data_IF_064734599184
#
_entry.id   IF_064734599184
#
_cell.length_a   1.000
_cell.length_b   1.000
_cell.length_c   1.000
_cell.angle_alpha   90.00
_cell.angle_beta   90.00
_cell.angle_gamma   90.00
#
_symmetry.space_group_name_H-M   'P 1'
#
loop_
_entity.id
_entity.type
_entity.pdbx_description
1 polymer ?
#
# COMPACT_ATOMS: atom_id res chain seq x y z
N UNK A 1 -10.42 11.90 0.95
CA UNK A 1 -9.68 12.26 0.37
C UNK A 1 -8.73 12.58 1.04
N UNK A 2 -7.72 12.25 1.23
CA UNK A 2 -6.63 12.90 2.90
C UNK A 2 -6.48 13.74 2.82
N UNK A 3 -6.10 14.43 1.15
CA UNK A 3 -5.24 15.50 1.04
C UNK A 3 -5.91 16.89 0.14
N UNK A 4 -7.23 16.17 -0.43
CA UNK A 4 -7.96 17.40 -0.87
C UNK A 4 -7.38 16.91 -2.71
N UNK A 5 -7.76 17.66 -3.42
CA UNK A 5 -7.68 17.56 -5.22
C UNK A 5 -6.29 18.32 -5.04
N UNK A 6 -5.70 17.94 -6.54
CA UNK A 6 -4.50 18.07 -7.13
C UNK A 6 -4.86 20.00 -7.15
N UNK A 7 -6.15 20.57 -7.63
CA UNK A 7 -6.15 21.80 -7.56
C UNK A 7 -5.78 22.83 -5.86
N UNK A 8 -6.37 21.83 -5.37
CA UNK A 8 -6.40 22.39 -3.67
C UNK A 8 -4.63 22.41 -3.46
N UNK A 9 -4.25 21.49 -3.89
CA UNK A 9 -2.83 21.13 -3.45
C UNK A 9 -1.79 22.31 -3.85
N UNK A 10 -2.02 21.98 -5.35
CA UNK A 10 -1.04 23.38 -5.85
C UNK A 10 -1.82 24.59 -4.96
N UNK A 11 -2.40 24.97 -4.60
CA UNK A 11 -3.03 25.96 -3.93
C UNK A 11 -2.61 26.40 -3.09
N UNK A 12 -2.39 25.35 -1.99
CA UNK A 12 -1.54 25.20 -0.82
C UNK A 12 -0.26 25.16 -0.85
N UNK A 13 0.63 24.69 -2.09
CA UNK A 13 1.82 24.83 -2.25
C UNK A 13 2.64 26.49 -2.93
N UNK A 14 1.87 26.94 -3.62
CA UNK A 14 1.81 28.00 -4.00
C UNK A 14 1.98 28.76 -3.16
N UNK A 15 1.10 28.78 -1.33
CA UNK A 15 0.86 29.90 -0.71
C UNK A 15 2.09 29.71 0.69
N UNK A 16 2.51 28.22 0.41
CA UNK A 16 3.39 28.03 0.88
C UNK A 16 4.45 28.14 0.98
N UNK A 17 5.18 28.34 -0.34
CA UNK A 17 6.68 28.14 -0.73
C UNK A 17 6.95 29.66 -1.62
N UNK A 18 7.85 30.66 -1.87
CA UNK A 18 7.91 31.41 -2.98
C UNK A 18 7.94 30.83 -4.15
N UNK A 19 7.88 31.22 -5.55
CA UNK A 19 7.79 30.65 -6.74
C UNK A 19 9.36 30.75 -7.25
N UNK A 20 10.30 31.11 -6.44
CA UNK A 20 11.97 31.28 -6.74
C UNK A 20 12.42 29.86 -5.46
N UNK A 21 11.65 29.49 -4.54
CA UNK A 21 11.87 28.37 -3.38
C UNK A 21 11.80 26.79 -4.33
N UNK A 22 12.78 26.21 -4.15
CA UNK A 22 13.01 25.05 -4.08
C UNK A 22 12.55 23.69 -3.77
N UNK A 23 11.57 22.84 -3.67
CA UNK A 23 11.25 22.18 -2.74
C UNK A 23 10.91 21.16 -3.46
N UNK A 24 11.29 19.97 -2.43
CA UNK A 24 11.36 18.29 -2.99
C UNK A 24 9.53 17.76 -2.65
N UNK A 25 9.03 17.39 -3.53
CA UNK A 25 7.23 16.88 -3.34
C UNK A 25 7.96 15.49 -3.16
N UNK A 26 7.58 14.56 -2.29
CA UNK A 26 7.35 13.25 -1.98
C UNK A 26 6.03 12.65 -2.33
N UNK A 27 5.98 12.24 -3.36
CA UNK A 27 4.52 11.44 -3.91
C UNK A 27 4.63 10.29 -4.24
N UNK A 28 3.91 9.81 -2.83
CA UNK A 28 4.07 8.16 -2.70
C UNK A 28 2.24 7.99 -3.46
N UNK A 29 2.21 7.02 -4.55
CA UNK A 29 1.07 6.52 -4.66
C UNK A 29 0.74 5.29 -4.23
N UNK A 30 -0.27 4.65 -4.45
CA UNK A 30 -0.71 3.61 -4.10
C UNK A 30 0.62 2.35 -5.30
N UNK A 31 0.58 2.69 -6.69
CA UNK A 31 1.06 1.96 -7.07
C UNK A 31 2.79 1.99 -7.33
N UNK A 32 3.23 2.86 -6.56
CA UNK A 32 4.65 2.73 -6.09
C UNK A 32 4.98 2.49 -4.60
N UNK A 33 3.71 2.25 -3.61
CA UNK A 33 4.01 1.55 -2.73
C UNK A 33 3.49 0.08 -3.24
N UNK A 34 2.82 -0.64 -3.64
CA UNK A 34 2.38 -1.77 -4.04
C UNK A 34 4.31 -2.41 -4.69
N UNK A 35 4.74 -1.51 -6.01
CA UNK A 35 5.67 -1.82 -6.05
C UNK A 35 7.21 -2.40 -5.17
N UNK A 36 6.81 -1.77 -4.03
CA UNK A 36 7.78 -2.46 -2.95
C UNK A 36 8.04 -3.57 -2.76
N UNK A 37 7.10 -4.14 -2.89
CA UNK A 37 6.92 -5.89 -2.20
C UNK A 37 6.40 -6.77 -2.94
N UNK A 38 6.55 -7.89 -3.31
CA UNK A 38 5.83 -8.84 -4.17
C UNK A 38 4.61 -9.20 -3.41
N UNK A 39 3.67 -9.26 -4.66
CA UNK A 39 1.59 -9.52 -4.06
C UNK A 39 1.44 -8.67 -2.88
N UNK A 40 2.00 -7.62 -2.58
CA UNK A 40 0.78 -6.75 -1.85
C UNK A 40 -0.19 -6.44 -2.80
N UNK A 41 -1.13 -6.48 -1.94
CA UNK A 41 -2.83 -6.03 -2.17
C UNK A 41 -2.89 -4.80 -2.03
N UNK A 42 -4.26 -3.94 -2.91
CA UNK A 42 -4.66 -2.62 -2.77
C UNK A 42 -4.99 -2.33 -1.72
N UNK A 43 -5.65 -2.88 -0.59
CA UNK A 43 -5.98 -2.66 0.61
C UNK A 43 -4.83 -2.56 1.64
N UNK A 44 -3.53 -3.65 1.35
CA UNK A 44 -2.80 -3.19 2.72
C UNK A 44 -1.56 -1.93 1.93
N UNK A 45 -1.75 -1.60 0.20
CA UNK A 45 -0.91 -0.29 -0.13
C UNK A 45 -2.08 0.81 0.38
N UNK A 46 -3.04 0.81 0.69
CA UNK A 46 -3.96 1.82 1.07
C UNK A 46 -3.41 1.76 2.75
N UNK A 47 -3.60 0.81 3.68
CA UNK A 47 -3.46 1.40 4.74
C UNK A 47 -1.61 1.78 5.32
N UNK A 48 -0.69 1.34 4.70
CA UNK A 48 0.38 1.94 4.54
C UNK A 48 0.21 3.17 3.93
N UNK A 49 -0.04 3.98 3.00
CA UNK A 49 -0.34 4.74 2.58
C UNK A 49 -0.76 6.11 3.43
N UNK A 50 -2.13 5.25 4.21
CA UNK A 50 -2.43 6.33 5.34
C UNK A 50 -1.74 6.24 6.36
N UNK A 51 -0.85 4.82 6.77
CA UNK A 51 0.61 5.19 8.14
C UNK A 51 1.59 6.00 7.91
N UNK A 52 2.04 6.35 6.51
CA UNK A 52 2.62 7.41 5.96
C UNK A 52 2.45 8.83 6.64
N UNK A 53 1.02 9.17 6.59
CA UNK A 53 0.63 9.83 6.51
C UNK A 53 0.50 10.39 8.33
N UNK A 54 0.44 9.73 8.46
CA UNK A 54 0.36 9.60 10.08
C UNK A 54 1.59 9.69 11.13
N UNK A 55 2.99 9.21 10.34
CA UNK A 55 4.22 9.27 10.92
C UNK A 55 4.57 10.86 11.53
N UNK A 56 5.19 11.31 12.21
CA UNK A 56 5.10 12.64 12.75
C UNK A 56 6.94 12.87 12.04
N UNK A 57 7.26 13.87 11.63
CA UNK A 57 8.72 14.61 11.27
C UNK A 57 9.02 13.40 9.46
N UNK A 58 7.81 13.19 9.19
CA UNK A 58 8.15 12.39 7.68
C UNK A 58 8.23 13.93 6.50
N UNK A 59 7.97 15.05 7.29
CA UNK A 59 8.84 16.55 6.50
C UNK A 59 9.92 16.71 6.64
N UNK A 60 10.54 16.18 7.05
CA UNK A 60 12.31 16.65 7.69
C UNK A 60 13.14 15.55 6.86
N UNK A 61 12.99 14.42 7.12
CA UNK A 61 13.65 13.27 6.59
C UNK A 61 13.32 12.40 5.57
N UNK A 62 12.15 12.72 5.17
CA UNK A 62 10.86 12.04 4.02
C UNK A 62 10.75 10.64 4.73
N UNK A 63 9.89 10.11 3.51
CA UNK A 63 9.59 8.25 3.45
C UNK A 63 10.15 7.58 2.87
N UNK A 64 11.07 6.58 3.07
CA UNK A 64 12.21 5.91 2.11
C UNK A 64 11.59 4.71 1.73
N UNK A 65 12.08 3.87 0.63
CA UNK A 65 11.39 2.51 0.63
C UNK A 65 11.68 1.36 1.54
N UNK A 66 12.44 1.99 1.94
CA UNK A 66 13.01 1.08 3.21
C UNK A 66 11.90 1.08 4.23
N UNK A 67 11.97 2.52 4.95
CA UNK A 67 10.44 2.75 5.69
C UNK A 67 9.20 1.90 5.24
N UNK A 68 8.81 2.06 3.88
CA UNK A 68 7.71 1.51 3.42
C UNK A 68 7.91 0.05 3.77
N UNK A 69 9.03 -0.86 3.30
CA UNK A 69 8.76 -2.35 3.83
C UNK A 69 8.66 -2.40 4.88
N UNK A 70 9.40 -1.82 6.13
CA UNK A 70 9.47 -1.63 7.33
C UNK A 70 7.79 -1.74 8.17
N UNK A 71 7.16 -1.10 7.62
CA UNK A 71 5.88 -0.73 7.33
C UNK A 71 4.57 -1.91 7.27
N UNK A 72 5.23 -2.20 5.99
CA UNK A 72 4.54 -3.56 5.40
C UNK A 72 4.75 -4.76 5.81
N UNK A 73 5.92 -4.83 6.64
CA UNK A 73 6.10 -6.09 7.51
C UNK A 73 5.79 -5.96 9.03
N UNK A 74 5.03 -4.80 9.56
CA UNK A 74 4.57 -4.42 10.60
C UNK A 74 3.21 -5.47 10.66
N UNK A 75 2.31 -4.34 9.51
CA UNK A 75 0.97 -4.90 9.14
C UNK A 75 0.65 -6.26 8.88
N UNK A 76 2.25 -6.96 7.85
CA UNK A 76 1.83 -8.47 8.09
C UNK A 76 1.92 -9.15 9.19
N UNK A 77 3.14 -8.46 10.38
CA UNK A 77 3.29 -9.16 11.46
C UNK A 77 1.76 -9.68 12.47
N UNK A 78 0.43 -8.66 12.13
CA UNK A 78 -0.61 -8.60 12.40
C UNK A 78 -1.14 -9.63 12.00
N UNK A 79 -1.05 -10.03 10.80
CA UNK A 79 -1.85 -10.91 10.07
C UNK A 79 -1.55 -12.23 10.75
N UNK A 80 -2.64 -13.23 11.24
CA UNK A 80 -2.14 -14.56 11.50
C UNK A 80 -1.70 -15.40 10.68
N UNK A 81 -0.41 -15.50 10.60
CA UNK A 81 0.04 -16.72 9.83
C UNK A 81 -0.06 -18.16 10.28
N UNK A 82 -1.13 -18.82 9.24
CA UNK A 82 -1.15 -20.52 10.15
C UNK A 82 0.11 -21.41 8.76
N UNK A 83 0.68 -22.18 9.26
CA UNK A 83 1.58 -22.94 8.67
C UNK A 83 0.87 -24.50 8.64
N UNK A 84 0.68 -24.67 7.03
CA UNK A 84 0.14 -25.56 6.89
C UNK A 84 0.94 -26.48 5.73
N UNK A 85 0.91 -27.97 5.90
CA UNK A 85 1.14 -29.60 5.51
C UNK A 85 1.06 -28.87 3.76
N UNK A 86 1.97 -28.96 2.83
CA UNK A 86 2.08 -28.88 1.74
C UNK A 86 0.84 -29.27 0.83
N UNK A 87 0.94 -30.84 1.70
CA UNK A 87 0.23 -31.51 0.71
C UNK A 87 -1.25 -31.32 1.19
N UNK A 88 -1.84 -30.42 2.16
CA UNK A 88 -2.86 -29.68 2.47
C UNK A 88 -3.39 -28.55 1.76
N UNK A 89 -2.11 -28.22 1.43
CA UNK A 89 -2.28 -26.79 0.81
C UNK A 89 -2.56 -26.85 -0.87
N UNK A 90 -2.18 -27.88 -1.24
CA UNK A 90 -2.05 -28.16 -2.80
C UNK A 90 -3.59 -29.10 -2.74
N UNK A 91 -4.36 -29.15 -1.88
CA UNK A 91 -5.61 -29.91 -1.74
C UNK A 91 -6.70 -29.18 -1.26
N UNK A 92 -6.70 -27.71 -0.47
CA UNK A 92 -7.49 -26.68 -0.74
C UNK A 92 -7.26 -26.42 -2.15
N UNK A 93 -6.08 -25.99 -3.04
CA UNK A 93 -6.11 -25.05 -4.32
C UNK A 93 -6.98 -26.12 -4.97
N UNK A 94 -7.02 -27.52 -5.23
CA UNK A 94 -7.95 -28.19 -5.95
C UNK A 94 -9.43 -28.09 -5.48
N UNK A 95 -9.62 -28.22 -4.46
CA UNK A 95 -10.63 -28.58 -4.26
C UNK A 95 -11.53 -27.18 -4.53
N UNK A 96 -10.80 -25.83 -4.34
CA UNK A 96 -10.98 -24.05 -4.53
C UNK A 96 -11.26 -24.12 -5.99
N UNK A 97 -9.88 -24.68 -7.25
CA UNK A 97 -10.19 -24.73 -8.54
C UNK A 97 -11.19 -25.35 -9.02
N UNK A 98 -12.11 -26.34 -8.67
CA UNK A 98 -13.23 -27.19 -9.34
C UNK A 98 -14.23 -26.19 -8.43
N UNK A 99 -14.68 -25.94 -7.14
CA UNK A 99 -15.69 -24.93 -7.07
C UNK A 99 -15.65 -23.54 -7.68
N UNK A 100 -14.72 -22.88 -7.87
CA UNK A 100 -14.81 -21.95 -9.20
C UNK A 100 -15.32 -22.46 -10.65
N UNK A 101 -15.10 -23.55 -10.71
CA UNK A 101 -14.80 -23.88 -12.36
C UNK A 101 -17.01 -24.47 -12.28
N UNK A 102 -17.25 -25.08 -11.03
CA UNK A 102 -18.61 -24.98 -11.01
C UNK A 102 -19.71 -23.91 -11.04
N UNK A 103 -19.34 -22.71 -10.29
CA UNK A 103 -19.55 -21.52 -10.14
C UNK A 103 -19.81 -20.36 -11.29
N UNK A 104 -18.57 -20.72 -12.43
CA UNK A 104 -18.19 -20.20 -13.57
C UNK A 104 -19.66 -20.91 -14.75
N UNK A 105 -19.68 -22.22 -14.57
CA UNK A 105 -20.69 -22.76 -15.38
C UNK A 105 -22.22 -22.62 -15.37
N UNK A 106 -22.45 -22.21 -13.96
CA UNK A 106 -23.77 -21.63 -13.68
C UNK A 106 -24.35 -19.73 -13.92
N UNK A 107 -23.31 -19.32 -14.28
CA UNK A 107 -23.21 -18.16 -14.35
C UNK A 107 -23.82 -17.97 -16.25
#
# INVERSE_FOLDING_TARGET
MMYGTRKELNKKLKSMFDNDEHFALLVWTKQDVMAQVENMTESEASAILQEIGSVIGHTEEGISFRSVREMYAGLRAEIPTVIVPADLLARLTDVAGLALDTEDARA
#
